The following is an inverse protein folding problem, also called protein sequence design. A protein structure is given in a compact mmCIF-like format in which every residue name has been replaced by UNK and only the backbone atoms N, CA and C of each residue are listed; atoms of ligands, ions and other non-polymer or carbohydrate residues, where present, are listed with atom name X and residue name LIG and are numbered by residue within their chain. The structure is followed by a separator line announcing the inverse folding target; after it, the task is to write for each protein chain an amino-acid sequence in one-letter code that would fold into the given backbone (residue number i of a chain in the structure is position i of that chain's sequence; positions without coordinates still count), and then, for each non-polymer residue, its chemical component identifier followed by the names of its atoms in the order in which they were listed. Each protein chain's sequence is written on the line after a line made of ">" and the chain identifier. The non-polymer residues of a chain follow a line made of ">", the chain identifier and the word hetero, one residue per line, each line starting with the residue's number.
data_IF_081256961196
#
_entry.id   IF_081256961196
#
_cell.length_a   1.000
_cell.length_b   1.000
_cell.length_c   1.000
_cell.angle_alpha   90.00
_cell.angle_beta   90.00
_cell.angle_gamma   90.00
#
_symmetry.space_group_name_H-M   'P 1'
#
loop_
_entity.id
_entity.type
_entity.pdbx_description
1 polymer ?
#
# COMPACT_ATOMS: atom_id res chain seq x y z
N UNK A 1 10.18 -20.32 -19.83
CA UNK A 1 8.98 -20.12 -18.38
C UNK A 1 8.89 -18.22 -18.59
N UNK A 2 7.16 -18.06 -19.07
CA UNK A 2 7.39 -16.49 -19.33
C UNK A 2 7.23 -15.95 -17.95
N UNK A 3 8.39 -14.80 -17.59
CA UNK A 3 8.07 -14.30 -16.50
C UNK A 3 6.70 -13.02 -16.82
N UNK A 4 5.48 -13.59 -16.00
CA UNK A 4 4.62 -12.83 -15.88
C UNK A 4 5.05 -11.29 -15.74
N UNK A 5 4.87 -10.06 -15.81
CA UNK A 5 4.86 -8.52 -15.57
C UNK A 5 3.99 -8.85 -14.51
N UNK A 6 4.88 -7.76 -13.19
CA UNK A 6 4.64 -7.59 -12.15
C UNK A 6 3.12 -6.90 -12.28
N UNK A 7 2.60 -6.32 -13.33
CA UNK A 7 1.38 -5.91 -13.98
C UNK A 7 0.24 -6.73 -14.05
N UNK A 8 1.02 -8.49 -14.39
CA UNK A 8 -0.14 -9.17 -14.63
C UNK A 8 -0.94 -9.84 -13.50
N UNK A 9 -0.87 -9.10 -12.50
CA UNK A 9 -1.54 -9.19 -10.88
C UNK A 9 -2.00 -8.05 -10.50
N UNK A 10 -3.60 -8.04 -10.28
CA UNK A 10 -3.88 -7.25 -9.69
C UNK A 10 -3.27 -6.26 -8.20
N UNK A 11 -3.20 -4.90 -8.54
CA UNK A 11 -3.08 -4.41 -6.90
C UNK A 11 -4.34 -4.53 -6.14
N UNK A 12 -4.09 -5.64 -4.93
CA UNK A 12 -5.14 -6.09 -3.48
C UNK A 12 -4.91 -4.95 -2.76
N UNK A 13 -6.46 -4.76 -2.35
CA UNK A 13 -6.74 -4.19 -1.23
C UNK A 13 -6.15 -4.18 -0.14
N UNK A 14 -5.71 -3.64 0.88
CA UNK A 14 -4.70 -4.19 2.44
C UNK A 14 -4.85 -3.04 3.49
N UNK A 15 -5.29 -3.39 4.15
CA UNK A 15 -4.84 -2.72 5.56
C UNK A 15 -3.42 -1.98 5.70
N UNK A 16 -2.69 -1.19 6.75
CA UNK A 16 -1.37 -1.15 6.80
C UNK A 16 -1.04 -2.13 7.85
N UNK A 17 -2.13 -2.68 8.79
CA UNK A 17 -1.48 -3.77 9.62
C UNK A 17 -1.60 -5.11 9.01
N UNK A 18 -1.73 -5.03 7.78
CA UNK A 18 -1.48 -6.56 6.68
C UNK A 18 -0.44 -6.93 6.24
N UNK A 19 0.38 -5.59 6.10
CA UNK A 19 1.66 -5.78 5.19
C UNK A 19 2.71 -6.02 5.94
N UNK A 20 2.34 -6.22 7.73
CA UNK A 20 3.52 -6.31 8.43
C UNK A 20 3.34 -8.17 8.28
N UNK A 21 2.13 -8.52 7.84
CA UNK A 21 1.69 -10.03 7.61
C UNK A 21 2.52 -11.16 6.47
N UNK A 22 3.09 -10.05 5.83
CA UNK A 22 3.67 -10.38 4.58
C UNK A 22 4.90 -10.96 4.80
N UNK A 23 5.35 -12.33 4.19
CA UNK A 23 6.13 -13.22 4.43
C UNK A 23 6.71 -13.20 2.65
N UNK A 24 7.91 -12.90 3.18
CA UNK A 24 8.83 -13.09 1.48
C UNK A 24 9.12 -14.98 1.47
N UNK A 25 9.26 -15.26 0.63
CA UNK A 25 9.96 -16.85 -0.11
C UNK A 25 9.88 -16.46 -1.29
N UNK A 26 11.46 -16.98 -1.65
CA UNK A 26 11.69 -17.29 -2.66
C UNK A 26 11.91 -15.65 -3.87
N UNK A 27 12.43 -14.48 -3.02
CA UNK A 27 12.04 -13.59 -3.31
C UNK A 27 10.75 -13.31 -3.97
N UNK A 28 9.65 -13.66 -3.14
CA UNK A 28 8.12 -13.16 -3.40
C UNK A 28 7.65 -13.32 -2.15
N UNK A 29 6.47 -12.13 -2.08
CA UNK A 29 5.67 -12.10 -1.08
C UNK A 29 4.41 -12.55 -1.40
N UNK A 30 3.95 -13.03 -0.27
CA UNK A 30 2.76 -13.80 0.42
C UNK A 30 2.30 -13.60 1.43
N UNK A 31 0.57 -13.52 1.26
CA UNK A 31 -0.33 -13.13 2.23
C UNK A 31 -0.89 -14.45 2.30
N UNK A 32 -0.91 -14.43 4.22
CA UNK A 32 -1.99 -15.72 4.23
C UNK A 32 -3.33 -15.73 4.49
N UNK A 33 -4.08 -15.83 3.80
CA UNK A 33 -5.48 -15.84 3.48
C UNK A 33 -5.80 -16.84 4.65
N UNK A 34 -7.34 -17.26 4.64
CA UNK A 34 -8.00 -18.12 5.15
C UNK A 34 -7.98 -19.10 4.11
N UNK A 35 -8.28 -19.11 2.63
CA UNK A 35 -8.69 -20.19 1.84
C UNK A 35 -7.07 -20.69 1.21
N UNK A 36 -6.11 -20.10 1.67
CA UNK A 36 -4.40 -20.46 1.41
C UNK A 36 -3.80 -19.44 1.48
N UNK A 37 -2.86 -19.48 0.77
CA UNK A 37 -1.80 -18.26 0.19
C UNK A 37 -1.80 -17.97 -1.24
N UNK A 38 -1.51 -16.51 -0.64
CA UNK A 38 -1.52 -15.57 -2.36
C UNK A 38 -0.42 -14.56 -2.24
N UNK A 39 0.27 -14.55 -3.71
CA UNK A 39 1.08 -14.25 -4.13
C UNK A 39 0.75 -12.45 -4.09
N UNK A 40 1.34 -11.59 -3.33
CA UNK A 40 1.52 -10.16 -3.57
C UNK A 40 2.75 -9.21 -3.94
N UNK A 41 2.16 -8.50 -5.09
CA UNK A 41 3.19 -7.91 -6.06
C UNK A 41 3.15 -6.60 -5.31
N UNK A 42 1.58 -5.97 -6.09
CA UNK A 42 1.27 -5.02 -6.19
C UNK A 42 0.10 -4.72 -4.52
N UNK A 43 0.33 -3.46 -3.98
CA UNK A 43 -0.93 -3.41 -3.09
C UNK A 43 -1.41 -2.28 -3.19
N UNK A 44 -2.90 -2.02 -2.41
CA UNK A 44 -3.74 -0.64 -2.81
C UNK A 44 -4.42 -0.41 -1.13
N UNK A 45 -3.57 0.74 -0.68
CA UNK A 45 -3.95 1.04 0.60
C UNK A 45 -4.74 2.32 0.44
N UNK A 46 -4.82 3.35 1.57
CA UNK A 46 -5.05 4.10 2.04
C UNK A 46 -5.42 4.65 3.56
N UNK A 47 -4.71 5.54 3.35
CA UNK A 47 -4.32 6.19 4.83
C UNK A 47 -4.48 7.59 5.06
N UNK A 48 -4.10 8.39 6.13
CA UNK A 48 -3.41 9.50 6.51
C UNK A 48 -1.90 9.81 5.94
N UNK A 49 -1.40 10.87 5.69
CA UNK A 49 -0.35 11.53 5.30
C UNK A 49 0.30 12.03 6.79
N UNK A 50 1.11 11.41 7.96
CA UNK A 50 1.65 11.91 9.16
C UNK A 50 3.26 12.79 8.98
N UNK A 51 3.93 12.13 7.99
CA UNK A 51 4.93 13.21 7.79
C UNK A 51 5.06 12.51 6.90
N UNK A 52 6.20 13.64 5.96
CA UNK A 52 7.13 13.42 4.61
C UNK A 52 8.44 13.83 5.15
N UNK A 53 9.67 13.09 4.27
CA UNK A 53 10.49 13.39 4.01
C UNK A 53 10.63 15.10 3.56
N UNK A 54 11.77 16.23 3.57
CA UNK A 54 11.93 17.20 2.76
C UNK A 54 11.67 17.36 1.49
N UNK A 55 12.39 15.95 0.81
CA UNK A 55 12.71 15.84 -0.63
C UNK A 55 11.64 15.35 -1.07
N UNK A 56 10.31 14.57 -0.02
CA UNK A 56 9.54 14.05 -0.37
C UNK A 56 9.72 12.39 -0.86
N UNK A 57 11.34 11.82 -0.64
CA UNK A 57 11.14 10.75 -0.95
C UNK A 57 10.63 9.79 -0.03
N UNK A 58 10.41 9.91 1.44
CA UNK A 58 9.55 9.40 2.11
C UNK A 58 8.46 10.00 2.79
N UNK A 59 7.17 8.67 3.39
CA UNK A 59 6.34 9.53 3.51
C UNK A 59 4.94 8.22 4.51
N UNK A 60 5.03 8.93 5.85
CA UNK A 60 4.66 7.94 6.82
C UNK A 60 3.26 8.20 6.38
N UNK A 61 2.81 6.76 5.74
CA UNK A 61 0.80 6.57 6.30
C UNK A 61 0.23 5.63 7.03
N UNK A 62 -0.86 6.69 7.94
CA UNK A 62 -1.23 6.06 9.04
C UNK A 62 -2.70 5.11 8.78
N UNK A 63 -3.07 4.27 8.94
CA UNK A 63 -4.04 3.72 9.25
C UNK A 63 -4.80 3.02 10.10
N UNK A 64 -5.93 3.54 10.73
CA UNK A 64 -6.80 3.26 11.90
C UNK A 64 -5.30 2.57 13.50
N UNK A 65 -4.36 4.08 13.49
CA UNK A 65 -3.13 3.71 14.47
C UNK A 65 -1.65 2.83 14.17
N UNK A 66 -2.18 2.35 12.70
CA UNK A 66 -0.46 1.71 12.06
C UNK A 66 -0.18 2.59 11.56
N UNK A 67 1.13 2.59 11.30
CA UNK A 67 1.62 3.55 10.50
C UNK A 67 2.83 2.19 9.44
N UNK A 68 2.43 3.28 8.49
CA UNK A 68 3.39 2.29 7.11
C UNK A 68 4.42 3.27 6.52
N UNK A 69 5.89 2.77 6.68
CA UNK A 69 6.51 3.60 5.56
C UNK A 69 6.38 3.38 4.18
N UNK A 70 6.40 4.29 3.25
CA UNK A 70 6.12 4.92 1.94
C UNK A 70 7.64 4.96 1.40
N UNK A 71 7.82 4.41 0.30
CA UNK A 71 9.36 5.12 -0.27
C UNK A 71 8.64 5.30 -1.74
N UNK A 72 10.20 5.71 -2.33
CA UNK A 72 9.94 6.66 -3.84
C UNK A 72 8.48 7.28 -4.13
N UNK A 73 8.15 8.11 -2.76
CA UNK A 73 6.60 9.21 -3.56
C UNK A 73 6.98 9.93 -4.35
N UNK A 74 8.85 11.16 -4.16
CA UNK A 74 8.90 11.81 -5.07
C UNK A 74 8.88 11.63 -6.40
N UNK A 75 8.37 10.68 -7.13
CA UNK A 75 8.39 9.80 -8.37
C UNK A 75 7.06 10.47 -8.71
N UNK A 76 5.96 10.76 -8.25
CA UNK A 76 4.72 10.69 -8.19
C UNK A 76 4.11 11.84 -8.79
N UNK A 77 3.82 11.92 -10.36
CA UNK A 77 3.24 13.56 -10.68
C UNK A 77 2.42 14.35 -9.72
N UNK A 78 3.02 15.41 -9.84
CA UNK A 78 2.00 16.35 -8.62
C UNK A 78 2.78 17.92 -8.42
N UNK A 79 4.15 17.74 -8.51
CA UNK A 79 5.28 18.89 -8.42
C UNK A 79 5.54 19.18 -7.22
N UNK A 80 5.97 20.17 -6.38
CA UNK A 80 6.33 20.12 -4.92
C UNK A 80 5.35 20.41 -3.90
N UNK A 81 3.95 20.44 -4.21
CA UNK A 81 2.84 21.16 -3.08
C UNK A 81 1.60 19.43 -3.36
N UNK A 82 1.88 18.75 -4.07
CA UNK A 82 0.48 17.68 -4.29
C UNK A 82 0.74 17.01 -2.76
N UNK A 83 1.75 16.82 -2.20
CA UNK A 83 1.73 15.79 -1.09
C UNK A 83 2.00 17.05 0.04
N UNK A 84 1.01 16.63 0.92
CA UNK A 84 1.22 17.02 2.37
C UNK A 84 0.30 16.66 3.52
N UNK A 85 1.01 17.00 4.88
CA UNK A 85 0.39 16.10 6.28
C UNK A 85 -0.63 16.48 6.26
N UNK A 86 -1.52 15.09 6.37
CA UNK A 86 -3.33 15.79 7.08
C UNK A 86 -4.06 14.89 5.74
N UNK A 87 -3.34 14.83 4.85
CA UNK A 87 -4.18 14.70 3.49
C UNK A 87 -4.44 12.64 3.81
N UNK A 88 -5.64 12.71 3.49
CA UNK A 88 -5.93 11.20 3.24
C UNK A 88 -5.86 10.83 2.12
N UNK A 89 -5.38 10.15 1.79
CA UNK A 89 -4.59 9.64 0.29
C UNK A 89 -4.91 8.01 -0.19
N UNK A 90 -5.26 7.82 -1.16
CA UNK A 90 -4.80 6.22 -2.06
C UNK A 90 -3.51 6.24 -2.10
N UNK A 91 -3.05 4.73 -1.97
CA UNK A 91 -1.34 4.59 -2.62
C UNK A 91 -1.78 2.82 -2.98
N UNK A 92 -1.08 3.17 -4.31
CA UNK A 92 -0.72 1.99 -5.41
C UNK A 92 0.80 1.71 -5.62
N UNK A 93 1.17 0.71 -4.56
CA UNK A 93 2.87 0.28 -4.37
C UNK A 93 3.23 -0.99 -4.85
N UNK A 94 4.45 -0.89 -4.89
CA UNK A 94 5.01 -2.29 -5.35
C UNK A 94 5.28 -2.79 -3.97
N UNK A 95 5.59 -3.99 -3.50
CA UNK A 95 5.89 -4.70 -2.46
C UNK A 95 7.52 -4.71 -2.85
N UNK A 96 8.38 -4.17 -1.90
CA UNK A 96 9.93 -4.54 -1.94
C UNK A 96 10.22 -4.66 -0.64
N UNK A 97 11.74 -5.56 -0.89
CA UNK A 97 12.75 -5.56 0.84
C UNK A 97 12.97 -6.69 0.92
N UNK A 98 13.29 -7.12 2.00
CA UNK A 98 13.63 -8.49 2.44
C UNK A 98 13.12 -8.91 3.69
N UNK A 99 13.18 -10.42 4.12
CA UNK A 99 12.29 -10.76 5.15
C UNK A 99 12.76 -9.73 6.56
N UNK A 100 11.63 -9.67 6.88
CA UNK A 100 11.99 -8.84 8.30
C UNK A 100 12.24 -7.40 7.96
N UNK A 101 12.00 -7.08 6.51
CA UNK A 101 12.00 -5.41 6.21
C UNK A 101 11.20 -5.33 5.18
N UNK A 102 9.86 -5.27 4.86
CA UNK A 102 9.18 -4.65 4.20
C UNK A 102 8.70 -3.09 3.55
N UNK A 103 8.92 -2.95 2.53
CA UNK A 103 9.05 -1.66 1.73
C UNK A 103 8.08 -1.29 0.95
N UNK A 104 6.94 -0.53 0.98
CA UNK A 104 6.34 -0.34 -0.31
C UNK A 104 6.66 1.20 -1.38
N UNK A 105 7.09 0.68 -2.68
CA UNK A 105 7.70 0.98 -2.90
C UNK A 105 6.81 2.07 -4.29
N UNK A 106 6.28 3.17 -3.50
CA UNK A 106 4.96 3.94 -4.83
C UNK A 106 5.04 4.14 -6.09
N UNK A 107 4.46 3.89 -6.98
CA UNK A 107 3.74 3.45 -8.27
C UNK A 107 2.38 4.49 -8.88
N UNK A 108 1.33 4.94 -7.67
CA UNK A 108 0.70 5.48 -7.85
C UNK A 108 0.15 6.31 -6.11
N UNK A 109 -0.22 7.70 -6.46
CA UNK A 109 -0.75 7.95 -5.03
C UNK A 109 -1.84 9.28 -5.55
N UNK A 110 -2.80 9.38 -5.11
CA UNK A 110 -3.97 10.35 -4.93
C UNK A 110 -4.08 10.80 -3.96
N UNK A 111 -4.99 12.18 -3.85
CA UNK A 111 -5.55 12.72 -3.08
C UNK A 111 -7.12 12.51 -2.67
N UNK A 112 -7.80 11.80 -1.77
CA UNK A 112 -9.16 11.12 -1.84
C UNK A 112 -9.67 12.60 0.03
N UNK A 113 -8.91 13.67 0.40
CA UNK A 113 -9.37 13.95 1.71
C UNK A 113 -10.80 15.09 1.68
N UNK A 114 -11.03 15.46 -0.09
CA UNK A 114 -12.07 15.77 -0.26
C UNK A 114 -13.73 14.95 0.30
N UNK A 115 -13.56 13.91 0.20
CA UNK A 115 -14.69 13.15 0.17
C UNK A 115 -14.39 12.07 1.70
N UNK A 116 -14.85 12.17 2.32
CA UNK A 116 -14.87 11.20 3.49
C UNK A 116 -15.41 10.18 3.95
N UNK A 117 -15.98 9.52 2.91
CA UNK A 117 -16.62 8.33 2.61
C UNK A 117 -15.59 7.10 1.92
N UNK A 118 -14.42 7.92 1.62
CA UNK A 118 -13.59 6.97 1.00
C UNK A 118 -13.05 6.27 2.63
N UNK A 119 -12.51 7.22 3.17
CA UNK A 119 -12.29 6.81 4.82
C UNK A 119 -13.12 5.79 5.53
N UNK A 120 -14.21 6.25 5.64
CA UNK A 120 -15.66 5.46 5.89
C UNK A 120 -15.37 3.83 5.47
N UNK A 121 -15.26 3.77 3.93
CA UNK A 121 -15.64 2.27 3.45
C UNK A 121 -14.65 1.88 3.18
N UNK A 122 -13.22 2.04 3.34
CA UNK A 122 -11.99 1.50 3.34
C UNK A 122 -11.81 0.69 4.38
N UNK A 123 -12.29 0.49 5.62
CA UNK A 123 -11.79 -0.97 6.10
C UNK A 123 -13.04 -2.34 5.27
N UNK A 124 -14.17 -1.56 5.23
CA UNK A 124 -15.40 -2.85 4.17
C UNK A 124 -14.77 -3.21 3.13
N UNK A 125 -14.38 -2.05 2.55
CA UNK A 125 -13.53 -2.54 0.55
C UNK A 125 -12.20 -3.71 1.37
N UNK A 126 -11.80 -3.66 2.25
CA UNK A 126 -10.87 -4.25 2.39
C UNK A 126 -10.92 -5.58 3.04
N UNK A 127 -12.05 -6.06 4.06
CA UNK A 127 -12.64 -6.90 4.33
C UNK A 127 -13.58 -8.00 3.28
N UNK A 128 -14.00 -7.30 2.37
CA UNK A 128 -14.72 -7.45 1.34
C UNK A 128 -13.32 -8.57 -0.02
N UNK A 129 -12.60 -7.58 -0.14
CA UNK A 129 -11.50 -8.46 -0.90
C UNK A 129 -10.83 -9.26 -0.13
N UNK A 130 -10.77 -9.69 0.88
CA UNK A 130 -10.06 -10.49 1.73
C UNK A 130 -11.36 -11.92 2.00
N UNK A 131 -12.11 -11.92 1.96
CA UNK A 131 -13.51 -12.61 2.07
C UNK A 131 -13.36 -13.52 0.85
N UNK A 132 -12.43 -12.89 -0.22
CA UNK A 132 -12.41 -13.43 -1.68
C UNK A 132 -11.32 -13.97 -2.03
N UNK A 133 -10.33 -13.99 -1.59
CA UNK A 133 -8.67 -14.04 -1.52
C UNK A 133 -8.15 -15.12 -0.31
N UNK A 134 -9.12 -14.66 0.91
CA UNK A 134 -9.63 -15.87 1.95
C UNK A 134 -10.09 -17.18 1.57
#
# INVERSE_FOLDING_TARGET
>A
MSSGSKFDQPARKFRAVDIEQLVCKNDQWWYKGSSGQVQVILVWLQGRVVSLSPDKTQVELEDDGWTLPLKNCHTIPGGNSWLQEGQYVMVVGEVKGDTGNVAIHVLKMADLSSNSVHKTTWPLEVQEIKSIIG
#
